data_IF_465375029341
#
_entry.id   IF_465375029341
#
_cell.length_a   1.000
_cell.length_b   1.000
_cell.length_c   1.000
_cell.angle_alpha   90.00
_cell.angle_beta   90.00
_cell.angle_gamma   90.00
#
_symmetry.space_group_name_H-M   'P 1'
#
loop_
_entity.id
_entity.type
_entity.pdbx_description
1 polymer ?
#
# COMPACT_ATOMS: atom_id res chain seq x y z
N UNK A 1 -13.93 -7.01 -17.51
CA UNK A 1 -12.91 -7.35 -17.10
C UNK A 1 -12.38 -9.18 -16.67
N UNK A 2 -12.02 -9.78 -17.22
CA UNK A 2 -11.77 -11.53 -16.92
C UNK A 2 -10.42 -11.31 -15.55
N UNK A 3 -10.40 -11.75 -14.31
CA UNK A 3 -9.48 -11.61 -13.64
C UNK A 3 -9.24 -13.00 -13.68
N UNK A 4 -7.39 -12.94 -14.22
CA UNK A 4 -6.72 -14.70 -14.02
C UNK A 4 -6.06 -15.41 -12.94
N UNK A 5 -6.26 -16.06 -12.20
CA UNK A 5 -6.17 -16.68 -10.60
C UNK A 5 -5.48 -17.82 -10.98
N UNK A 6 -4.17 -17.93 -10.75
CA UNK A 6 -3.38 -18.96 -10.53
C UNK A 6 -3.09 -19.46 -8.97
N UNK A 7 -2.89 -20.61 -8.36
CA UNK A 7 -2.46 -21.25 -7.25
C UNK A 7 -1.33 -21.88 -7.44
N UNK A 8 -0.51 -21.39 -6.69
CA UNK A 8 0.70 -22.29 -6.54
C UNK A 8 1.40 -23.14 -5.14
N UNK A 9 2.05 -23.49 -4.99
CA UNK A 9 2.46 -24.29 -3.79
C UNK A 9 3.12 -23.34 -2.58
N UNK A 10 2.87 -23.63 -1.40
CA UNK A 10 2.89 -22.65 -0.29
C UNK A 10 1.59 -21.73 -0.16
N UNK A 11 0.90 -21.68 -0.66
CA UNK A 11 -0.27 -21.08 -0.03
C UNK A 11 -0.43 -19.69 -0.96
N UNK A 12 0.62 -19.84 -1.84
CA UNK A 12 0.33 -18.29 -2.50
C UNK A 12 -0.90 -18.62 -4.01
N UNK A 13 -1.22 -17.60 -3.96
CA UNK A 13 -2.16 -17.49 -4.82
C UNK A 13 -2.12 -15.92 -5.63
N UNK A 14 -1.90 -15.93 -7.31
CA UNK A 14 -1.74 -15.24 -7.58
C UNK A 14 -2.35 -14.67 -8.37
N UNK A 15 -3.18 -13.17 -8.73
CA UNK A 15 -4.16 -12.91 -9.74
C UNK A 15 -4.01 -11.58 -10.61
N UNK A 16 -3.85 -11.90 -11.66
CA UNK A 16 -3.71 -10.40 -12.89
C UNK A 16 -5.16 -10.26 -13.52
N UNK A 17 -5.19 -9.09 -13.76
CA UNK A 17 -6.19 -8.36 -14.60
C UNK A 17 -5.66 -7.02 -15.34
N UNK A 18 -6.13 -6.72 -16.39
CA UNK A 18 -5.68 -5.97 -17.04
C UNK A 18 -6.78 -4.31 -16.42
N UNK A 19 -6.09 -3.72 -15.99
CA UNK A 19 -6.60 -2.53 -14.92
C UNK A 19 -6.85 -1.58 -16.03
N UNK A 20 -6.21 -1.31 -17.18
CA UNK A 20 -6.13 -0.28 -18.11
C UNK A 20 -5.25 -0.94 -19.53
N UNK A 21 -5.93 -0.74 -21.09
CA UNK A 21 -5.14 -0.71 -21.91
C UNK A 21 -3.56 -1.15 -22.18
N UNK A 22 -2.66 -0.33 -20.99
CA UNK A 22 -1.23 -0.08 -21.22
C UNK A 22 -0.91 -1.24 -19.82
N UNK A 23 -1.87 -1.18 -18.96
CA UNK A 23 -1.45 -1.55 -17.37
C UNK A 23 -1.90 -3.38 -17.61
N UNK A 24 -1.37 -4.16 -16.69
CA UNK A 24 -2.00 -5.34 -15.79
C UNK A 24 -1.37 -5.12 -14.76
N UNK A 25 -2.37 -5.13 -13.61
CA UNK A 25 -2.09 -5.18 -12.02
C UNK A 25 -2.47 -6.98 -11.69
N UNK A 26 -0.65 -7.06 -10.83
CA UNK A 26 -0.85 -8.30 -10.43
C UNK A 26 -1.35 -8.23 -8.63
N UNK A 27 -2.58 -8.83 -8.29
CA UNK A 27 -2.49 -9.16 -6.92
C UNK A 27 -2.31 -10.39 -6.04
N UNK A 28 -1.55 -10.61 -5.26
CA UNK A 28 -0.86 -11.32 -4.80
C UNK A 28 -1.47 -11.89 -3.22
N UNK A 29 -1.82 -13.08 -3.10
CA UNK A 29 -2.01 -13.26 -1.38
C UNK A 29 -1.68 -15.01 -1.41
N UNK A 30 -1.28 -14.54 0.01
CA UNK A 30 -0.56 -15.65 0.77
C UNK A 30 -1.02 -16.50 1.67
N UNK A 31 -1.29 -17.30 2.03
CA UNK A 31 -1.93 -18.27 2.83
C UNK A 31 -3.62 -17.49 3.02
N UNK A 32 -4.30 -17.03 1.90
CA UNK A 32 -4.87 -16.33 1.86
C UNK A 32 -5.38 -15.29 2.96
N UNK A 33 -4.33 -14.22 2.79
CA UNK A 33 -3.93 -13.35 3.13
C UNK A 33 -3.93 -12.38 2.20
N UNK A 34 -4.30 -11.09 1.36
CA UNK A 34 -4.08 -10.04 0.89
C UNK A 34 -2.78 -9.33 1.05
N UNK A 35 -1.56 -10.10 0.27
CA UNK A 35 -0.20 -9.45 0.11
C UNK A 35 -0.01 -7.93 -0.54
N UNK A 36 -1.19 -7.00 -0.93
CA UNK A 36 -1.53 -6.32 -1.70
C UNK A 36 -1.57 -6.64 -3.48
N UNK A 37 -0.80 -5.53 -4.45
CA UNK A 37 -0.73 -5.85 -5.35
C UNK A 37 0.36 -5.06 -6.48
N UNK A 38 0.92 -4.95 -7.72
CA UNK A 38 1.92 -4.70 -8.08
C UNK A 38 1.44 -4.43 -9.37
N UNK A 39 1.85 -3.73 -10.36
CA UNK A 39 1.32 -3.10 -11.69
C UNK A 39 2.25 -3.35 -12.50
N UNK A 40 2.62 -3.42 -14.23
CA UNK A 40 2.93 -3.20 -15.06
C UNK A 40 2.54 -3.05 -16.43
N UNK A 41 3.56 -2.34 -17.31
CA UNK A 41 2.99 -2.69 -18.28
C UNK A 41 2.59 -4.02 -19.13
N UNK A 42 1.43 -4.00 -20.16
CA UNK A 42 1.04 -4.90 -21.14
C UNK A 42 2.32 -5.39 -21.70
N UNK A 43 3.07 -4.74 -22.32
CA UNK A 43 4.30 -5.47 -23.26
C UNK A 43 5.26 -5.95 -22.03
N UNK A 44 5.40 -5.81 -20.94
CA UNK A 44 6.43 -6.37 -19.93
C UNK A 44 5.67 -7.61 -19.27
N UNK A 45 4.43 -7.68 -19.04
CA UNK A 45 3.82 -8.07 -18.40
C UNK A 45 3.69 -9.65 -20.23
N UNK A 46 3.41 -9.35 -20.68
CA UNK A 46 3.62 -10.68 -22.08
C UNK A 46 4.70 -11.43 -22.27
N UNK A 47 5.69 -10.98 -21.82
CA UNK A 47 7.27 -11.20 -21.82
C UNK A 47 7.15 -12.43 -20.67
N UNK A 48 6.37 -12.19 -19.41
CA UNK A 48 7.21 -12.80 -18.47
C UNK A 48 6.02 -14.20 -18.91
N UNK A 49 7.09 -15.03 -18.12
CA UNK A 49 6.35 -16.73 -18.00
C UNK A 49 5.96 -16.92 -16.40
N UNK A 50 5.38 -17.85 -16.45
CA UNK A 50 5.06 -18.35 -15.21
C UNK A 50 6.03 -17.99 -13.91
N UNK A 51 7.77 -18.60 -14.23
CA UNK A 51 9.04 -18.61 -13.11
C UNK A 51 8.96 -16.83 -12.81
N UNK A 52 8.94 -16.02 -13.77
CA UNK A 52 8.39 -14.68 -13.41
C UNK A 52 7.69 -14.39 -13.03
N UNK A 53 6.30 -14.47 -12.73
CA UNK A 53 5.54 -13.79 -12.05
C UNK A 53 5.86 -14.68 -10.81
N UNK A 54 6.19 -15.97 -10.39
CA UNK A 54 6.34 -16.39 -9.04
C UNK A 54 7.21 -15.78 -8.62
N UNK A 55 8.89 -15.46 -9.08
CA UNK A 55 9.77 -14.55 -8.34
C UNK A 55 9.23 -13.44 -7.80
N UNK A 56 8.45 -12.98 -9.16
CA UNK A 56 8.40 -11.35 -8.98
C UNK A 56 7.05 -11.21 -7.69
N UNK A 57 6.34 -11.97 -7.67
CA UNK A 57 5.52 -12.44 -6.37
C UNK A 57 5.99 -12.60 -4.75
N UNK A 58 7.16 -13.42 -4.89
CA UNK A 58 8.09 -13.75 -4.13
C UNK A 58 9.01 -12.65 -3.43
N UNK A 59 9.47 -11.78 -4.46
CA UNK A 59 10.37 -10.82 -4.19
C UNK A 59 8.83 -9.30 -3.62
N UNK A 60 7.35 -9.94 -3.98
CA UNK A 60 6.93 -8.43 -3.34
C UNK A 60 6.27 -8.86 -1.87
N UNK A 61 6.16 -10.46 -1.85
CA UNK A 61 5.57 -10.88 -0.18
C UNK A 61 6.99 -10.44 0.16
N UNK A 62 8.48 -10.55 -0.03
CA UNK A 62 9.31 -9.75 1.00
C UNK A 62 9.82 -8.58 1.23
N UNK A 63 8.86 -7.99 0.32
CA UNK A 63 9.33 -6.10 -0.31
C UNK A 63 8.36 -5.98 1.38
N UNK A 64 6.75 -6.56 1.10
CA UNK A 64 6.08 -6.35 2.11
C UNK A 64 6.09 -6.57 3.58
N UNK A 65 6.53 -8.10 3.63
CA UNK A 65 7.29 -8.44 5.15
C UNK A 65 8.29 -7.50 5.46
N UNK A 66 9.25 -6.89 4.48
CA UNK A 66 10.35 -6.76 5.18
C UNK A 66 10.30 -5.09 5.17
N UNK A 67 9.05 -4.53 4.74
CA UNK A 67 8.59 -3.37 5.17
C UNK A 67 8.30 -3.82 6.43
N UNK A 68 9.03 -3.90 7.68
CA UNK A 68 8.71 -3.62 9.08
C UNK A 68 7.12 -2.37 8.83
N UNK A 69 6.24 -2.64 9.28
CA UNK A 69 5.14 -1.53 9.88
C UNK A 69 6.26 -1.50 10.50
N UNK A 70 6.99 0.34 10.80
CA UNK A 70 7.74 0.29 12.15
C UNK A 70 7.57 0.40 13.25
N UNK A 71 8.12 -0.70 14.12
CA UNK A 71 7.60 -1.17 15.25
C UNK A 71 7.66 -0.09 16.15
N UNK A 72 7.35 1.30 16.18
CA UNK A 72 7.50 2.17 16.48
C UNK A 72 5.80 2.73 15.36
N UNK A 73 4.86 2.31 15.86
CA UNK A 73 3.33 2.84 15.25
C UNK A 73 3.12 4.19 15.47
N UNK A 74 3.94 5.49 15.06
CA UNK A 74 3.70 6.96 15.52
C UNK A 74 2.03 7.11 15.36
N UNK A 75 1.35 7.10 16.70
CA UNK A 75 -0.03 7.10 16.58
C UNK A 75 -0.15 8.51 17.63
N UNK A 76 -0.86 9.85 16.65
CA UNK A 76 -0.92 10.78 17.36
C UNK A 76 -2.24 11.42 17.14
N UNK A 77 -2.85 11.76 18.43
CA UNK A 77 -3.97 12.63 18.48
C UNK A 77 -4.23 13.83 17.63
N UNK A 78 -5.09 13.99 17.17
CA UNK A 78 -4.91 15.41 16.32
C UNK A 78 -6.65 15.76 16.14
N UNK A 79 -7.07 16.78 16.97
CA UNK A 79 -8.47 17.21 16.98
C UNK A 79 -9.49 16.08 17.07
N UNK A 80 -10.06 15.42 16.27
CA UNK A 80 -11.25 14.85 16.98
C UNK A 80 -10.65 13.41 16.14
N UNK A 81 -9.72 13.50 15.71
CA UNK A 81 -9.18 11.69 14.68
C UNK A 81 -7.80 11.84 15.59
N UNK A 82 -7.43 10.35 15.09
CA UNK A 82 -6.15 9.71 15.49
C UNK A 82 -5.52 9.29 14.22
N UNK A 83 -4.10 9.41 14.35
CA UNK A 83 -3.15 9.27 12.92
C UNK A 83 -2.37 8.39 13.31
N UNK A 84 -2.27 7.41 12.13
CA UNK A 84 -1.30 6.60 12.26
C UNK A 84 -0.29 6.80 11.18
N UNK A 85 1.12 7.17 11.55
CA UNK A 85 1.81 7.22 10.07
C UNK A 85 3.07 6.58 10.19
N UNK A 86 3.26 5.98 8.79
CA UNK A 86 4.98 5.12 8.98
C UNK A 86 5.21 5.80 7.69
N UNK A 87 6.67 5.97 7.48
CA UNK A 87 7.45 6.32 6.30
C UNK A 87 7.57 4.75 5.73
N UNK A 88 6.71 4.75 4.08
CA UNK A 88 6.94 3.60 3.67
C UNK A 88 8.46 3.47 2.58
N UNK A 89 9.05 4.68 2.23
CA UNK A 89 10.17 5.06 1.28
C UNK A 89 10.62 5.99 1.66
N UNK A 90 11.81 6.22 1.59
CA UNK A 90 12.80 7.32 2.19
C UNK A 90 12.35 8.74 2.30
N UNK A 91 11.18 8.57 0.72
CA UNK A 91 10.98 10.18 0.97
C UNK A 91 9.65 10.00 1.02
N UNK A 92 8.91 9.12 1.27
CA UNK A 92 7.34 9.13 1.27
C UNK A 92 6.70 8.93 3.00
N UNK A 93 6.03 9.17 2.93
CA UNK A 93 4.97 8.74 4.26
C UNK A 93 3.77 8.88 4.37
N UNK A 94 3.27 7.06 4.83
CA UNK A 94 2.30 7.00 4.61
C UNK A 94 1.50 7.12 5.50
N UNK A 95 -0.14 7.34 5.61
CA UNK A 95 -1.21 8.37 6.98
C UNK A 95 -2.41 7.47 6.76
N UNK A 96 -2.40 6.85 8.06
CA UNK A 96 -3.77 6.47 8.22
C UNK A 96 -4.82 7.20 9.33
N UNK A 97 -5.77 7.56 9.33
CA UNK A 97 -6.48 8.49 9.78
C UNK A 97 -8.17 7.56 10.06
N UNK A 98 -8.23 8.07 11.48
CA UNK A 98 -9.48 6.49 12.48
C UNK A 98 -9.85 7.79 13.59
N UNK A 99 -11.45 7.84 13.33
CA UNK A 99 -11.68 8.04 14.19
C UNK A 99 -13.06 7.39 15.22
N UNK A 100 -12.52 7.00 16.47
CA UNK A 100 -13.14 5.95 17.56
C UNK A 100 -13.16 4.42 16.66
N UNK A 101 -11.97 4.00 16.68
CA UNK A 101 -11.46 3.03 16.13
C UNK A 101 -11.71 2.86 14.91
N UNK A 102 -12.53 3.46 14.12
CA UNK A 102 -12.84 3.16 12.26
C UNK A 102 -11.59 4.07 11.83
N UNK A 103 -11.29 3.65 10.58
CA UNK A 103 -10.23 4.19 9.51
C UNK A 103 -10.96 4.73 8.83
N UNK A 104 -11.18 5.84 8.72
CA UNK A 104 -12.05 6.81 7.78
C UNK A 104 -11.38 7.16 6.40
N UNK A 105 -9.74 7.26 6.63
CA UNK A 105 -8.88 7.45 5.15
C UNK A 105 -7.81 7.27 5.43
N UNK A 106 -6.65 6.96 4.47
CA UNK A 106 -5.61 6.37 4.04
C UNK A 106 -4.74 7.49 3.10
N UNK A 107 -4.04 8.18 3.19
CA UNK A 107 -3.14 8.85 2.30
C UNK A 107 -1.57 8.83 2.23
N UNK A 108 -1.01 9.02 0.87
CA UNK A 108 0.57 9.64 1.39
C UNK A 108 0.72 10.78 1.02
N UNK A 109 1.92 11.34 1.80
CA UNK A 109 2.74 12.60 1.51
C UNK A 109 4.43 12.30 0.90
N UNK A 110 4.80 13.15 0.07
CA UNK A 110 6.06 13.44 0.46
C UNK A 110 6.50 13.41 1.89
N UNK A 111 7.58 13.24 2.43
CA UNK A 111 8.32 13.19 3.86
C UNK A 111 8.36 14.68 3.82
N UNK A 112 8.94 15.64 3.04
CA UNK A 112 9.32 17.19 3.45
C UNK A 112 7.79 17.69 3.86
N UNK A 113 6.65 17.71 3.22
CA UNK A 113 5.59 18.14 3.41
C UNK A 113 4.68 17.87 4.63
N UNK A 114 5.09 16.03 4.73
CA UNK A 114 4.93 15.73 6.20
C UNK A 114 5.67 16.65 7.05
N UNK A 115 6.73 16.72 7.20
CA UNK A 115 7.83 17.52 8.57
C UNK A 115 7.37 18.45 8.64
N UNK A 116 7.05 19.08 7.63
CA UNK A 116 6.60 20.33 7.91
C UNK A 116 4.67 20.76 8.21
N UNK A 117 4.03 19.78 8.02
CA UNK A 117 2.79 19.65 8.78
C UNK A 117 2.66 19.09 10.45
N UNK A 118 3.73 18.23 10.35
CA UNK A 118 3.80 17.72 11.90
C UNK A 118 4.04 18.99 13.02
N UNK A 119 5.10 19.86 12.45
CA UNK A 119 5.48 20.75 13.47
C UNK A 119 4.15 21.78 13.32
N UNK A 120 3.57 22.22 12.73
CA UNK A 120 2.42 23.17 13.22
C UNK A 120 0.72 22.22 13.15
N UNK A 121 0.29 21.74 14.15
CA UNK A 121 -0.91 20.68 14.51
C UNK A 121 -2.13 21.49 13.87
N UNK A 122 -1.98 22.87 13.74
CA UNK A 122 -3.39 23.52 13.18
C UNK A 122 -3.50 22.86 11.60
N UNK A 123 -2.18 23.20 10.84
CA UNK A 123 -1.87 22.77 9.16
C UNK A 123 -1.98 20.82 9.13
N UNK A 124 -1.83 20.50 10.13
CA UNK A 124 -2.18 18.65 10.07
C UNK A 124 -3.57 18.43 10.42
N UNK A 125 -4.03 19.29 11.29
CA UNK A 125 -5.72 18.91 11.48
C UNK A 125 -6.45 19.16 10.49
N UNK A 126 -5.67 20.79 9.36
CA UNK A 126 -6.51 21.01 8.23
C UNK A 126 -6.54 19.89 6.73
N UNK A 127 -4.97 19.45 6.76
CA UNK A 127 -4.67 18.40 6.43
C UNK A 127 -5.89 17.02 6.45
N UNK A 128 -5.23 17.20 8.08
CA UNK A 128 -6.57 15.12 7.99
C UNK A 128 -8.07 15.34 7.40
N UNK A 129 -8.71 16.99 7.94
CA UNK A 129 -10.15 17.06 7.64
C UNK A 129 -10.05 17.09 6.24
N UNK A 130 -9.24 17.57 5.10
CA UNK A 130 -9.48 17.48 3.89
C UNK A 130 -9.08 15.82 3.28
N UNK A 131 -8.98 15.40 4.08
CA UNK A 131 -8.74 14.07 3.43
C UNK A 131 -9.82 12.96 3.90
N UNK A 132 -10.92 13.37 4.82
CA UNK A 132 -11.62 12.67 5.69
C UNK A 132 -13.17 12.96 4.70
N UNK A 133 -13.42 14.50 4.14
CA UNK A 133 -14.32 15.13 3.59
C UNK A 133 -15.32 14.02 2.89
#
# INVERSE_FOLDING_TARGET
MEKISKKFDDGLQIAYFEFSKDIVCIEVHQYGKNMGAFCSDVSYFQEWDEKDLLQLAKTHIKQVKSAQSPSGKNRKKIADYEIEYNTHFEDMVCINVFQNDDQLAAFCSDRHSFEEWVEDEELLAQVVRSQVQ
#
